data_IF_270095998896
#
_entry.id   IF_270095998896
#
_cell.length_a   1.000
_cell.length_b   1.000
_cell.length_c   1.000
_cell.angle_alpha   90.00
_cell.angle_beta   90.00
_cell.angle_gamma   90.00
#
_symmetry.space_group_name_H-M   'P 1'
#
loop_
_entity.id
_entity.type
_entity.pdbx_description
1 polymer ?
#
# COMPACT_ATOMS: atom_id res chain seq x y z
N UNK A 1 11.12 -48.30 -14.06
CA UNK A 1 11.31 -47.69 -12.53
C UNK A 1 12.14 -46.58 -12.85
N UNK A 2 12.74 -46.21 -13.23
CA UNK A 2 13.96 -45.08 -13.37
C UNK A 2 13.39 -43.74 -14.00
N UNK A 3 12.19 -43.97 -14.93
CA UNK A 3 11.53 -42.73 -15.55
C UNK A 3 10.10 -42.08 -14.46
N UNK A 4 9.89 -43.04 -13.98
CA UNK A 4 8.69 -42.54 -12.75
C UNK A 4 9.15 -41.64 -12.03
N UNK A 5 10.48 -41.88 -11.03
CA UNK A 5 10.85 -41.13 -10.30
C UNK A 5 11.44 -39.67 -10.75
N UNK A 6 11.87 -40.05 -12.38
CA UNK A 6 11.97 -38.51 -13.00
C UNK A 6 11.07 -37.64 -13.19
N UNK A 7 9.74 -37.95 -13.53
CA UNK A 7 8.30 -36.87 -13.27
C UNK A 7 8.15 -36.63 -11.69
N UNK A 8 8.29 -37.36 -11.15
CA UNK A 8 7.67 -37.28 -9.63
C UNK A 8 8.64 -35.77 -8.81
N UNK A 9 9.78 -35.94 -9.15
CA UNK A 9 10.87 -34.72 -9.08
C UNK A 9 10.49 -33.57 -9.85
N UNK A 10 10.13 -33.99 -11.03
CA UNK A 10 9.67 -32.30 -11.89
C UNK A 10 8.34 -31.91 -11.11
N UNK A 11 7.05 -32.53 -10.96
CA UNK A 11 5.74 -32.13 -10.08
C UNK A 11 5.99 -31.93 -8.77
N UNK A 12 7.35 -32.51 -8.14
CA UNK A 12 7.89 -31.63 -6.77
C UNK A 12 8.15 -30.55 -6.52
N UNK A 13 9.55 -29.90 -7.55
CA UNK A 13 10.16 -29.07 -8.13
C UNK A 13 9.05 -27.86 -8.18
N UNK A 14 8.19 -28.37 -9.16
CA UNK A 14 6.90 -27.28 -9.60
C UNK A 14 5.95 -26.89 -8.73
N UNK A 15 5.53 -28.00 -7.55
CA UNK A 15 4.66 -27.74 -7.05
C UNK A 15 5.44 -26.68 -5.57
N UNK A 16 6.59 -26.90 -5.37
CA UNK A 16 7.36 -26.37 -4.63
C UNK A 16 7.74 -24.79 -5.34
N UNK A 17 7.83 -24.73 -6.67
CA UNK A 17 8.08 -23.42 -7.18
C UNK A 17 6.49 -22.73 -7.10
N UNK A 18 5.57 -23.16 -7.66
CA UNK A 18 3.81 -22.71 -7.02
C UNK A 18 3.75 -22.29 -5.76
N UNK A 19 4.23 -23.31 -4.94
CA UNK A 19 4.12 -23.15 -3.74
C UNK A 19 4.84 -21.71 -2.57
N UNK A 20 5.94 -21.91 -3.35
CA UNK A 20 6.96 -20.52 -3.38
C UNK A 20 6.55 -19.38 -3.60
N UNK A 21 5.84 -19.44 -4.70
CA UNK A 21 5.05 -17.95 -5.32
C UNK A 21 3.42 -17.63 -5.12
N UNK A 22 3.05 -18.81 -4.79
CA UNK A 22 1.88 -18.47 -4.20
C UNK A 22 2.13 -17.46 -2.46
N UNK A 23 3.32 -18.34 -1.76
CA UNK A 23 3.67 -17.56 -0.61
C UNK A 23 3.97 -15.56 -0.88
N UNK A 24 4.85 -15.95 -2.07
CA UNK A 24 4.99 -14.30 -1.95
C UNK A 24 4.17 -13.62 -2.47
N UNK A 25 2.84 -14.19 -2.95
CA UNK A 25 1.94 -13.28 -3.64
C UNK A 25 0.87 -13.00 -2.46
N UNK A 26 0.73 -13.94 -1.51
CA UNK A 26 0.50 -14.20 -0.53
C UNK A 26 0.73 -13.04 1.00
N UNK A 27 2.13 -12.72 0.64
CA UNK A 27 2.99 -11.62 1.52
C UNK A 27 2.70 -10.57 0.80
N UNK A 28 2.37 -9.82 -0.27
CA UNK A 28 2.18 -8.79 -0.35
C UNK A 28 0.85 -8.65 -0.48
N UNK A 29 0.18 -9.51 -0.32
CA UNK A 29 -1.63 -9.40 0.14
C UNK A 29 -1.90 -8.89 1.22
N UNK A 30 -1.05 -9.50 2.42
CA UNK A 30 -1.11 -9.34 3.52
C UNK A 30 -0.28 -7.93 3.80
N UNK A 31 0.44 -7.29 3.82
CA UNK A 31 0.81 -5.89 3.91
C UNK A 31 0.05 -4.97 3.65
N UNK A 32 -0.90 -5.13 2.65
CA UNK A 32 -1.85 -3.61 1.58
C UNK A 32 -3.43 -4.17 2.40
N UNK A 33 -3.55 -5.07 3.02
CA UNK A 33 -4.39 -5.55 3.57
C UNK A 33 -4.47 -4.99 5.58
N UNK A 34 -3.21 -5.22 6.15
CA UNK A 34 -2.96 -4.85 7.57
C UNK A 34 -3.01 -2.85 7.60
N UNK A 35 -2.46 -2.41 6.18
CA UNK A 35 -2.31 -1.03 6.21
C UNK A 35 -3.83 -0.90 6.09
N UNK A 36 -4.51 -1.20 5.09
CA UNK A 36 -5.82 -0.72 5.05
C UNK A 36 -6.93 -0.78 5.88
N UNK A 37 -6.76 -1.59 7.42
CA UNK A 37 -7.42 -2.44 8.09
C UNK A 37 -7.64 -1.84 8.85
N UNK A 38 -6.17 -1.10 9.52
CA UNK A 38 -5.59 -0.40 10.33
C UNK A 38 -6.19 1.46 10.23
N UNK A 39 -5.74 1.70 8.79
CA UNK A 39 -6.48 3.20 9.02
C UNK A 39 -7.85 3.15 8.98
N UNK A 40 -8.81 2.43 8.73
CA UNK A 40 -10.23 2.30 8.58
C UNK A 40 -10.73 2.17 10.10
N UNK A 41 -9.49 1.06 10.97
CA UNK A 41 -10.04 0.92 12.21
C UNK A 41 -9.85 2.78 13.20
N UNK A 42 -8.64 2.91 12.69
CA UNK A 42 -8.46 4.26 13.59
C UNK A 42 -9.04 5.73 13.00
N UNK A 43 -9.78 5.25 11.56
CA UNK A 43 -10.73 6.54 10.89
C UNK A 43 -12.11 6.71 11.97
N UNK A 44 -12.60 5.57 11.86
CA UNK A 44 -13.49 5.12 12.19
C UNK A 44 -14.12 5.06 13.92
N UNK A 45 -12.77 5.39 14.92
CA UNK A 45 -12.39 5.51 16.23
C UNK A 45 -12.45 6.99 15.96
N UNK A 46 -11.51 7.68 15.54
CA UNK A 46 -11.45 9.16 15.79
C UNK A 46 -12.48 9.82 14.64
N UNK A 47 -13.41 9.64 14.19
CA UNK A 47 -14.38 9.92 13.48
C UNK A 47 -16.05 9.67 13.27
N UNK A 48 -16.31 8.86 14.68
CA UNK A 48 -17.82 8.19 14.32
C UNK A 48 -18.54 8.94 13.70
N UNK A 49 -18.83 10.12 13.83
CA UNK A 49 -20.04 10.82 12.98
C UNK A 49 -19.96 11.28 11.39
N UNK A 50 -18.53 10.95 10.67
CA UNK A 50 -17.91 11.24 9.84
C UNK A 50 -17.47 10.37 9.04
N UNK A 51 -17.17 9.18 9.62
CA UNK A 51 -16.74 7.99 9.73
C UNK A 51 -16.69 7.34 8.18
N UNK A 52 -17.74 7.47 7.16
CA UNK A 52 -18.45 7.47 5.82
C UNK A 52 -17.22 8.28 4.47
N UNK A 53 -17.54 9.83 5.20
CA UNK A 53 -16.48 10.84 4.55
C UNK A 53 -15.08 11.06 4.78
N UNK A 54 -14.57 10.45 5.74
CA UNK A 54 -13.26 10.02 6.48
C UNK A 54 -12.53 9.02 5.03
N UNK A 55 -13.80 7.62 5.11
CA UNK A 55 -12.87 6.94 4.29
C UNK A 55 -13.30 7.19 2.93
N UNK A 56 -14.20 7.92 2.32
CA UNK A 56 -14.65 8.30 1.10
C UNK A 56 -12.99 8.84 0.71
N UNK A 57 -12.77 9.79 1.37
CA UNK A 57 -11.35 10.95 1.80
C UNK A 57 -10.17 10.38 1.36
N UNK A 58 -10.20 9.04 1.88
CA UNK A 58 -8.64 8.40 1.84
C UNK A 58 -8.92 7.55 0.43
N UNK A 59 -10.01 6.78 0.71
CA UNK A 59 -10.05 6.37 -0.94
C UNK A 59 -9.77 7.26 -2.48
N UNK A 60 -10.26 8.81 -2.37
CA UNK A 60 -10.39 9.69 -3.18
C UNK A 60 -9.05 9.64 -3.46
N UNK A 61 -7.77 10.28 -2.32
CA UNK A 61 -6.36 10.77 -2.66
C UNK A 61 -5.97 9.78 -3.45
N UNK A 62 -6.03 8.01 -2.88
CA UNK A 62 -5.79 7.05 -3.09
C UNK A 62 -5.81 6.81 -5.23
N UNK A 63 -7.03 7.08 -5.26
CA UNK A 63 -7.58 7.07 -6.55
C UNK A 63 -7.02 8.21 -7.58
N UNK A 64 -6.77 9.39 -7.15
CA UNK A 64 -6.56 10.57 -7.51
C UNK A 64 -4.59 10.46 -7.63
N UNK A 65 -3.76 9.47 -6.73
CA UNK A 65 -2.12 9.49 -7.14
C UNK A 65 -2.02 8.08 -7.99
N UNK A 66 -3.17 6.99 -8.27
CA UNK A 66 -3.43 6.09 -9.09
C UNK A 66 -3.40 6.49 -10.74
N UNK A 67 -4.17 7.49 -10.69
CA UNK A 67 -4.30 8.44 -12.04
C UNK A 67 -3.33 9.22 -12.13
N UNK A 68 -2.65 10.30 -11.27
CA UNK A 68 -1.88 11.06 -11.91
C UNK A 68 -0.37 10.21 -12.26
N UNK A 69 0.09 9.55 -11.83
CA UNK A 69 1.05 8.61 -12.21
C UNK A 69 1.33 8.21 -13.15
N UNK A 70 0.58 7.07 -13.74
CA UNK A 70 0.33 7.31 -15.40
C UNK A 70 0.72 8.21 -16.33
N UNK A 71 0.24 9.91 -15.92
CA UNK A 71 0.00 10.53 -16.70
C UNK A 71 1.52 11.53 -17.23
N UNK A 72 2.04 11.77 -15.78
CA UNK A 72 3.40 11.77 -15.77
C UNK A 72 4.87 11.16 -15.52
N UNK A 73 4.08 9.61 -15.63
CA UNK A 73 4.98 8.88 -16.01
C UNK A 73 5.77 8.89 -17.12
N UNK A 74 4.73 8.75 -18.54
CA UNK A 74 5.45 8.75 -19.65
C UNK A 74 6.46 9.52 -20.11
N UNK A 75 6.41 11.54 -19.68
CA UNK A 75 6.85 12.18 -19.42
C UNK A 75 8.36 11.70 -18.70
N UNK A 76 8.12 11.27 -17.36
CA UNK A 76 9.45 11.29 -16.66
C UNK A 76 10.34 10.59 -17.53
N UNK A 77 9.67 9.25 -18.04
CA UNK A 77 10.26 7.95 -18.22
C UNK A 77 11.22 8.33 -19.84
N UNK A 78 10.53 9.27 -20.70
CA UNK A 78 11.02 10.07 -21.77
C UNK A 78 12.33 11.43 -21.53
N UNK A 79 12.41 11.53 -20.62
CA UNK A 79 13.54 12.34 -20.20
C UNK A 79 14.83 11.82 -19.47
N UNK A 80 14.44 11.14 -18.74
CA UNK A 80 15.34 10.21 -17.87
C UNK A 80 15.73 9.09 -17.77
N UNK A 81 14.67 8.08 -18.64
CA UNK A 81 15.33 6.60 -18.68
C UNK A 81 14.75 6.05 -17.44
N UNK A 82 14.80 4.32 -18.16
CA UNK A 82 14.37 3.31 -16.94
C UNK A 82 15.05 3.45 -15.72
N UNK A 83 15.94 3.46 -15.55
CA UNK A 83 17.21 3.21 -15.05
C UNK A 83 16.85 4.45 -13.40
N UNK A 84 16.61 5.33 -13.89
CA UNK A 84 16.89 6.86 -13.13
C UNK A 84 15.17 7.28 -12.67
N UNK A 85 14.12 7.24 -13.37
CA UNK A 85 12.71 6.95 -13.37
C UNK A 85 12.28 6.63 -12.20
N UNK A 86 12.84 4.97 -11.95
CA UNK A 86 12.88 3.90 -10.94
C UNK A 86 13.42 4.56 -9.83
N UNK A 87 14.38 4.85 -9.41
CA UNK A 87 15.07 5.28 -8.29
C UNK A 87 15.07 6.56 -7.89
N UNK A 88 14.39 7.67 -8.62
CA UNK A 88 13.28 8.91 -8.28
C UNK A 88 11.87 8.36 -7.47
N UNK A 89 11.62 7.79 -8.05
CA UNK A 89 10.39 6.69 -7.09
C UNK A 89 10.19 5.95 -5.72
N UNK A 90 11.41 5.13 -5.65
CA UNK A 90 11.80 4.91 -4.74
C UNK A 90 12.21 5.99 -3.69
N UNK A 91 13.17 6.72 -4.02
CA UNK A 91 13.40 7.89 -2.87
C UNK A 91 12.08 8.76 -2.76
N UNK A 92 11.22 9.00 -3.82
CA UNK A 92 9.86 9.87 -3.00
C UNK A 92 9.13 9.23 -2.24
N UNK A 93 9.12 7.79 -2.33
CA UNK A 93 8.43 6.53 -1.64
C UNK A 93 8.71 6.92 -0.37
N UNK A 94 10.09 6.85 -0.22
CA UNK A 94 10.76 6.95 1.24
C UNK A 94 10.72 8.00 1.80
N UNK A 95 10.39 9.24 0.91
CA UNK A 95 10.81 10.40 1.36
C UNK A 95 8.92 10.86 2.06
N UNK A 96 8.38 10.21 1.88
CA UNK A 96 6.52 9.64 2.14
C UNK A 96 6.53 8.82 3.68
N UNK A 97 7.30 8.03 3.93
CA UNK A 97 7.62 7.29 5.21
C UNK A 97 7.07 8.07 6.40
N UNK A 98 8.13 9.16 6.67
CA UNK A 98 7.50 9.75 7.51
C UNK A 98 6.64 10.22 7.59
N UNK A 99 5.81 10.75 6.58
CA UNK A 99 4.74 11.55 6.96
C UNK A 99 3.28 10.61 7.84
N UNK A 100 2.91 10.00 8.41
CA UNK A 100 2.19 8.82 9.12
C UNK A 100 2.99 9.19 9.97
N UNK A 101 4.25 8.86 10.41
CA UNK A 101 4.38 9.20 12.12
C UNK A 101 4.60 10.66 12.69
N UNK A 102 4.65 11.68 11.38
CA UNK A 102 4.45 13.30 11.95
C UNK A 102 3.11 13.56 11.92
N UNK A 103 2.24 12.96 11.21
CA UNK A 103 0.88 12.99 11.28
C UNK A 103 0.01 12.26 12.67
N UNK A 104 0.44 11.18 13.23
CA UNK A 104 0.72 10.89 14.35
C UNK A 104 0.77 11.53 15.78
N UNK A 105 1.84 12.15 15.74
CA UNK A 105 1.98 13.13 16.42
C UNK A 105 1.21 14.45 16.68
N UNK A 106 1.04 15.14 15.78
CA UNK A 106 -0.43 16.42 15.56
C UNK A 106 -0.87 15.85 15.46
N UNK A 107 -1.53 14.82 15.35
CA UNK A 107 -3.40 14.31 15.23
C UNK A 107 -3.95 14.94 17.06
N UNK A 108 -3.05 14.98 17.92
CA UNK A 108 -3.33 15.06 19.37
C UNK A 108 -3.39 16.66 19.29
N UNK A 109 -2.83 17.40 18.72
CA UNK A 109 -3.37 18.93 18.16
C UNK A 109 -4.07 19.50 17.44
N UNK A 110 -4.47 18.30 16.69
CA UNK A 110 -5.57 18.73 15.62
C UNK A 110 -6.99 18.49 16.15
N UNK A 111 -6.97 16.99 16.88
CA UNK A 111 -8.03 16.73 17.53
C UNK A 111 -8.22 17.65 18.78
N UNK A 112 -7.52 18.71 19.50
CA UNK A 112 -7.53 19.53 20.29
C UNK A 112 -7.96 20.86 19.52
N UNK A 113 -8.16 21.19 18.08
CA UNK A 113 -8.64 22.51 17.74
C UNK A 113 -9.78 22.31 17.29
N UNK A 114 -10.49 20.93 16.86
CA UNK A 114 -11.71 20.71 16.08
C UNK A 114 -13.33 20.61 16.66
N UNK A 115 -14.17 21.76 16.39
CA UNK A 115 -15.41 21.55 16.92
C UNK A 115 -16.31 20.61 17.54
N UNK A 116 -16.18 19.33 15.86
CA UNK A 116 -16.35 18.11 15.75
C UNK A 116 -15.94 16.94 16.40
N UNK A 117 -14.86 16.95 17.32
CA UNK A 117 -14.08 15.79 17.96
C UNK A 117 -14.82 15.58 19.43
N UNK A 118 -15.90 16.50 19.60
CA UNK A 118 -16.68 17.14 20.93
C UNK A 118 -18.32 16.17 20.64
N UNK A 119 -18.76 16.00 19.81
CA UNK A 119 -20.35 15.42 19.66
C UNK A 119 -20.36 14.02 19.88
N UNK A 120 -19.16 13.18 20.43
CA UNK A 120 -19.36 11.94 20.64
C UNK A 120 -19.28 11.84 21.82
#
# INVERSE_FOLDING_TARGET
>A
MLCQASTDLGVMLFSHLVCSSMQLTVLMCRRILLVFTGIFTFLVDAYPLYAASALASNAFVRCMFAAAFPLFGTQMYNKLGYSWASSLLAFLTVAMLPFPYIFFKYGKKIRSRSRFATQA
#
